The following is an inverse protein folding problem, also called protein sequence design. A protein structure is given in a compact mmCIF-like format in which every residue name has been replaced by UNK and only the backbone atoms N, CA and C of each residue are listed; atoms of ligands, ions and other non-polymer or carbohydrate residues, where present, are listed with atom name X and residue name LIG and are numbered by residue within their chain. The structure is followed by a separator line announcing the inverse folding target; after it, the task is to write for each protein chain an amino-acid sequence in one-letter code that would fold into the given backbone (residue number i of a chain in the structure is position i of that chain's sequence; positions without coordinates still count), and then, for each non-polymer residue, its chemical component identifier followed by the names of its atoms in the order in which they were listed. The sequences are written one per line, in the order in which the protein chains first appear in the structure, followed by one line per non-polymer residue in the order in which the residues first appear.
data_IF_901351363716
#
_entry.id   IF_901351363716
#
_cell.length_a   1.000
_cell.length_b   1.000
_cell.length_c   1.000
_cell.angle_alpha   90.00
_cell.angle_beta   90.00
_cell.angle_gamma   90.00
#
_symmetry.space_group_name_H-M   'P 1'
#
loop_
_entity.id
_entity.type
_entity.pdbx_description
1 polymer ?
#
# COMPACT_ATOMS: atom_id res chain seq x y z
N UNK A 1 16.49 5.63 11.23
CA UNK A 1 16.05 5.27 10.83
C UNK A 1 16.20 3.34 10.99
N UNK A 2 15.55 2.76 10.94
CA UNK A 2 16.13 1.04 11.24
C UNK A 2 15.90 0.60 9.84
N UNK A 3 15.78 1.05 8.54
CA UNK A 3 15.84 0.48 7.09
C UNK A 3 16.29 1.56 6.35
N UNK A 4 16.45 1.54 4.97
CA UNK A 4 16.57 2.47 4.28
C UNK A 4 15.07 2.31 3.63
N UNK A 5 14.52 3.83 2.70
CA UNK A 5 13.43 3.74 2.27
C UNK A 5 12.95 2.77 0.74
N UNK A 6 14.46 2.83 0.46
CA UNK A 6 14.54 1.72 -0.90
C UNK A 6 13.94 0.02 -0.41
N UNK A 7 14.40 -0.15 0.86
CA UNK A 7 14.60 -1.73 1.48
C UNK A 7 13.11 -1.97 1.93
N UNK A 8 12.38 -0.57 2.53
CA UNK A 8 11.19 -0.87 2.92
C UNK A 8 10.37 -0.66 1.82
N UNK A 9 10.15 0.19 0.53
CA UNK A 9 9.64 0.10 -0.91
C UNK A 9 9.95 -1.47 -1.30
N UNK A 10 10.63 -1.91 -1.29
CA UNK A 10 11.09 -3.22 -1.45
C UNK A 10 9.96 -4.54 -1.36
N UNK A 11 10.66 -4.33 0.12
CA UNK A 11 9.37 -4.79 1.25
C UNK A 11 8.21 -4.48 1.22
N UNK A 12 7.52 -3.47 0.67
CA UNK A 12 6.15 -3.31 0.56
C UNK A 12 5.51 -4.53 -0.75
N UNK A 13 6.34 -4.46 -2.20
CA UNK A 13 5.90 -4.68 -2.73
C UNK A 13 6.18 -6.67 -2.83
N UNK A 14 7.21 -7.06 -2.73
CA UNK A 14 7.18 -8.52 -2.00
C UNK A 14 6.41 -8.97 -1.31
N UNK A 15 5.70 -8.23 0.13
CA UNK A 15 4.81 -8.48 0.87
C UNK A 15 3.70 -8.50 0.09
N UNK A 16 3.21 -7.78 -0.93
CA UNK A 16 2.09 -7.68 -1.39
C UNK A 16 2.09 -9.41 -2.44
N UNK A 17 2.89 -9.29 -3.03
CA UNK A 17 3.22 -10.68 -3.90
C UNK A 17 3.55 -11.78 -2.91
N UNK A 18 3.97 -11.82 -2.02
CA UNK A 18 3.64 -13.34 -0.96
C UNK A 18 2.56 -13.15 -0.18
N UNK A 19 1.40 -12.00 0.35
CA UNK A 19 0.17 -12.28 0.25
C UNK A 19 -0.70 -12.74 -0.39
N UNK A 20 -0.45 -12.75 -2.01
CA UNK A 20 -1.04 -13.47 -2.80
C UNK A 20 -0.71 -14.73 -3.10
N UNK A 21 0.86 -15.19 -3.02
CA UNK A 21 1.39 -16.14 -3.70
C UNK A 21 0.92 -17.51 -2.21
N UNK A 22 1.17 -17.33 -1.08
CA UNK A 22 1.14 -17.86 0.19
C UNK A 22 -0.21 -18.22 0.44
N UNK A 23 -1.07 -18.05 -0.08
CA UNK A 23 -2.70 -18.11 0.01
C UNK A 23 -2.72 -19.39 -1.23
N UNK A 24 -3.99 -19.94 -0.82
CA UNK A 24 -4.32 -21.31 -1.38
C UNK A 24 -5.30 -21.43 -2.51
N UNK A 25 -5.67 -20.00 -2.57
CA UNK A 25 -6.94 -19.15 -3.66
C UNK A 25 -6.27 -18.53 -5.02
N UNK A 26 -7.00 -18.53 -5.89
CA UNK A 26 -6.49 -18.45 -7.04
C UNK A 26 -6.36 -17.12 -6.82
N UNK A 27 -4.86 -16.45 -7.65
CA UNK A 27 -4.07 -15.15 -8.27
C UNK A 27 -5.35 -14.48 -8.67
N UNK A 28 -5.70 -13.08 -7.79
CA UNK A 28 -6.36 -11.91 -8.32
C UNK A 28 -6.03 -10.86 -8.91
N UNK A 29 -4.08 -10.98 -9.08
CA UNK A 29 -3.30 -10.22 -9.72
C UNK A 29 -3.11 -8.29 -9.29
N UNK A 30 -3.46 -8.79 -7.92
CA UNK A 30 -3.42 -7.58 -6.78
C UNK A 30 -1.87 -7.08 -7.40
N UNK A 31 -0.56 -8.17 -7.10
CA UNK A 31 0.30 -8.08 -6.95
C UNK A 31 0.76 -7.01 -8.36
N UNK A 32 0.16 -7.43 -9.70
CA UNK A 32 0.33 -7.35 -11.20
C UNK A 32 -0.39 -5.22 -11.20
N UNK A 33 -1.72 -5.56 -10.20
CA UNK A 33 -2.01 -4.20 -10.09
C UNK A 33 -1.14 -2.85 -9.53
N UNK A 34 -0.68 -3.58 -8.70
CA UNK A 34 0.43 -2.44 -7.46
C UNK A 34 1.84 -1.98 -8.38
N UNK A 35 2.25 -3.52 -9.52
CA UNK A 35 3.27 -2.71 -10.46
C UNK A 35 2.70 -1.81 -11.76
N UNK A 36 1.77 -2.28 -12.26
CA UNK A 36 1.27 -1.48 -13.28
C UNK A 36 1.02 0.23 -12.49
N UNK A 37 0.09 0.20 -11.63
CA UNK A 37 0.29 1.56 -11.18
C UNK A 37 1.71 2.68 -10.84
N UNK A 38 2.24 1.53 -10.34
CA UNK A 38 3.97 2.15 -9.95
C UNK A 38 4.36 2.68 -11.34
N UNK A 39 4.49 1.96 -12.17
CA UNK A 39 4.85 1.66 -13.41
C UNK A 39 4.03 3.41 -14.61
N UNK A 40 3.20 3.59 -14.18
CA UNK A 40 2.09 4.69 -14.92
C UNK A 40 3.03 5.58 -13.60
N UNK A 41 3.07 5.71 -12.38
CA UNK A 41 3.56 6.92 -11.86
C UNK A 41 4.78 7.01 -12.20
N UNK A 42 5.75 6.35 -12.35
CA UNK A 42 7.32 6.20 -12.81
C UNK A 42 7.07 7.27 -13.93
N UNK A 43 6.73 6.94 -15.21
CA UNK A 43 7.03 6.97 -16.90
C UNK A 43 6.11 8.45 -16.85
N UNK A 44 5.28 8.86 -15.96
CA UNK A 44 4.05 9.74 -16.22
C UNK A 44 4.68 11.30 -15.15
N UNK A 45 5.46 11.26 -13.85
CA UNK A 45 5.51 11.75 -12.89
C UNK A 45 3.86 11.89 -11.71
N UNK A 46 2.99 10.87 -12.88
CA UNK A 46 1.80 11.40 -11.93
C UNK A 46 1.46 9.44 -12.25
N UNK A 47 0.14 9.37 -11.69
CA UNK A 47 -1.03 8.60 -11.40
C UNK A 47 -1.68 8.78 -12.59
N UNK A 48 -1.28 8.40 -13.81
CA UNK A 48 -2.63 8.48 -14.94
C UNK A 48 -3.53 7.48 -14.98
N UNK A 49 -5.00 8.36 -14.95
CA UNK A 49 -5.97 7.76 -14.31
C UNK A 49 -6.44 7.16 -15.81
N UNK A 50 -6.20 7.75 -16.97
CA UNK A 50 -6.65 7.45 -18.25
C UNK A 50 -6.26 5.80 -18.56
N UNK A 51 -4.42 6.08 -18.72
CA UNK A 51 -3.82 5.02 -18.64
C UNK A 51 -3.97 3.60 -17.85
N UNK A 52 -4.50 4.29 -16.59
CA UNK A 52 -4.49 2.84 -15.31
C UNK A 52 -6.11 2.23 -16.56
N UNK A 53 -7.16 2.93 -16.34
CA UNK A 53 -8.66 2.79 -16.81
C UNK A 53 -8.19 1.58 -18.27
N UNK A 54 -7.49 2.50 -19.48
CA UNK A 54 -7.68 1.36 -20.37
C UNK A 54 -6.26 0.20 -20.12
N UNK A 55 -5.58 0.36 -19.14
CA UNK A 55 -4.98 -1.13 -18.67
C UNK A 55 -5.80 -1.99 -18.06
N UNK A 56 -6.88 -1.39 -17.45
CA UNK A 56 -7.59 -2.07 -16.95
C UNK A 56 -8.56 -2.97 -17.31
N UNK A 57 -8.98 -2.39 -18.49
CA UNK A 57 -10.10 -2.53 -19.09
C UNK A 57 -9.56 -3.50 -19.93
N UNK A 58 -8.44 -3.47 -20.17
CA UNK A 58 -7.76 -4.74 -21.57
C UNK A 58 -7.21 -5.59 -20.72
N UNK A 59 -7.00 -5.78 -19.47
CA UNK A 59 -6.62 -6.89 -18.68
C UNK A 59 -7.57 -7.73 -17.96
N UNK A 60 -9.00 -7.04 -18.16
CA UNK A 60 -10.46 -7.89 -18.05
C UNK A 60 -10.62 -7.90 -16.62
N UNK A 61 -9.90 -7.01 -15.74
CA UNK A 61 -9.83 -7.34 -14.00
C UNK A 61 -11.73 -6.61 -14.04
N UNK A 62 -12.17 -7.51 -12.79
CA UNK A 62 -13.38 -7.32 -12.07
C UNK A 62 -13.16 -5.72 -11.31
N UNK A 63 -13.52 -4.77 -11.38
CA UNK A 63 -13.58 -4.14 -10.11
C UNK A 63 -13.74 -4.45 -8.89
N UNK A 64 -12.78 -4.32 -7.60
CA UNK A 64 -13.05 -4.59 -6.58
C UNK A 64 -12.64 -3.55 -5.48
N UNK A 65 -13.09 -3.39 -4.98
CA UNK A 65 -12.37 -1.73 -3.71
C UNK A 65 -11.08 -1.93 -3.64
N UNK A 66 -11.23 -3.40 -3.53
CA UNK A 66 -9.32 -3.77 -2.73
C UNK A 66 -8.39 -3.40 -3.79
N UNK A 67 -8.65 -3.38 -5.27
CA UNK A 67 -8.02 -3.29 -6.16
C UNK A 67 -7.55 -1.55 -6.57
N UNK A 68 -8.22 -0.91 -6.50
CA UNK A 68 -8.59 0.51 -5.83
C UNK A 68 -7.23 1.00 -4.74
N UNK A 69 -7.64 0.53 -4.10
CA UNK A 69 -6.94 0.82 -2.80
C UNK A 69 -5.40 0.19 -3.12
N UNK A 70 -5.31 -1.17 -4.00
CA UNK A 70 -3.66 -1.13 -4.21
C UNK A 70 -3.34 -0.45 -5.00
N UNK A 71 -4.01 -0.17 -6.21
CA UNK A 71 -3.26 0.86 -7.22
C UNK A 71 -2.95 2.25 -6.63
N UNK A 72 -3.49 2.70 -5.64
CA UNK A 72 -3.43 3.78 -4.98
C UNK A 72 -1.78 3.85 -4.03
N UNK A 73 -1.78 2.20 -3.89
CA UNK A 73 -0.16 2.92 -2.76
C UNK A 73 0.99 3.43 -3.56
N UNK A 74 1.49 3.30 -5.21
CA UNK A 74 2.11 4.18 -4.71
C UNK A 74 2.57 5.65 -5.06
N UNK A 75 0.86 6.38 -5.01
CA UNK A 75 0.78 7.46 -4.20
C UNK A 75 1.36 7.73 -3.08
N UNK A 76 1.15 7.06 -1.79
CA UNK A 76 1.47 7.06 -0.33
C UNK A 76 3.52 6.87 -0.68
N UNK A 77 3.80 5.94 -1.51
CA UNK A 77 5.50 5.91 -1.55
C UNK A 77 5.56 6.73 -1.79
N UNK A 78 5.25 7.49 -2.71
CA UNK A 78 5.77 8.80 -3.64
C UNK A 78 5.41 10.33 -2.80
N UNK A 79 4.08 10.43 -1.90
CA UNK A 79 4.04 11.82 -1.12
C UNK A 79 4.34 11.21 0.20
N UNK A 80 4.90 9.91 1.05
CA UNK A 80 4.92 9.81 2.32
C UNK A 80 5.32 10.77 3.32
N UNK A 81 6.24 11.98 2.47
CA UNK A 81 6.58 12.99 3.79
C UNK A 81 5.95 14.56 3.35
N UNK A 82 4.58 14.27 2.48
CA UNK A 82 3.45 14.96 2.41
C UNK A 82 2.17 14.63 2.47
N UNK A 83 1.81 14.52 3.20
CA UNK A 83 0.22 13.75 3.67
C UNK A 83 -1.08 14.64 3.34
N UNK A 84 -0.72 16.34 2.89
CA UNK A 84 -1.46 16.78 1.72
C UNK A 84 -1.63 16.26 0.57
N UNK A 85 -0.10 16.96 0.10
CA UNK A 85 -0.46 16.29 -1.26
C UNK A 85 -1.04 14.88 -1.64
N UNK A 86 -0.62 14.04 -0.36
CA UNK A 86 -0.91 12.43 -0.60
C UNK A 86 -2.76 12.39 -0.22
N UNK A 87 -3.35 12.95 0.09
CA UNK A 87 -4.77 13.04 0.51
C UNK A 87 -4.83 13.99 -1.10
N UNK A 88 -4.57 14.94 -1.70
CA UNK A 88 -5.00 15.91 -2.97
C UNK A 88 -4.93 14.63 -3.92
N UNK A 89 -3.42 13.96 -4.36
CA UNK A 89 -3.82 13.53 -5.37
C UNK A 89 -4.23 11.93 -5.42
N UNK A 90 -4.88 11.68 -4.15
CA UNK A 90 -5.65 10.03 -3.87
C UNK A 90 -6.59 10.02 -3.97
N UNK A 91 -7.67 11.91 -3.67
CA UNK A 91 -8.89 12.05 -3.82
C UNK A 91 -8.76 11.52 -5.58
N UNK A 92 -8.24 12.66 -6.32
CA UNK A 92 -8.16 13.05 -8.20
C UNK A 92 -8.66 11.76 -8.86
N UNK A 93 -7.40 10.72 -8.06
CA UNK A 93 -7.58 9.41 -8.40
C UNK A 93 -9.05 8.62 -8.38
N UNK A 94 -9.09 9.09 -7.10
CA UNK A 94 -10.51 8.14 -6.59
C UNK A 94 -11.77 8.53 -7.14
N UNK A 95 -11.75 9.66 -7.51
CA UNK A 95 -12.77 10.76 -8.33
C UNK A 95 -12.99 10.39 -9.73
N UNK A 96 -12.17 10.02 -10.49
CA UNK A 96 -12.27 9.46 -11.50
C UNK A 96 -12.38 7.95 -11.64
N UNK A 97 -12.40 7.13 -10.44
CA UNK A 97 -12.49 5.92 -10.68
C UNK A 97 -14.13 5.39 -9.83
N UNK A 98 -14.94 6.44 -9.60
CA UNK A 98 -16.44 6.59 -9.25
C UNK A 98 -16.47 6.07 -7.94
N UNK A 99 -15.33 6.15 -7.39
CA UNK A 99 -14.95 5.52 -5.70
C UNK A 99 -16.35 5.83 -4.83
N UNK A 100 -16.73 4.59 -3.84
CA UNK A 100 -17.58 4.99 -3.07
C UNK A 100 -17.50 6.09 -1.60
N UNK A 101 -17.93 5.44 -0.74
CA UNK A 101 -17.29 6.20 0.25
C UNK A 101 -16.62 5.60 1.23
N UNK A 102 -16.84 4.32 1.07
CA UNK A 102 -16.15 2.94 1.49
C UNK A 102 -14.99 2.92 1.42
N UNK A 103 -14.62 2.36 -0.01
CA UNK A 103 -13.68 2.62 -1.39
C UNK A 103 -12.48 3.64 -0.86
N UNK A 104 -13.17 5.10 -0.73
CA UNK A 104 -12.51 6.14 -0.67
C UNK A 104 -11.66 6.13 0.68
N UNK A 105 -12.43 6.36 1.59
CA UNK A 105 -11.62 6.05 3.50
C UNK A 105 -10.57 4.89 3.04
N UNK A 106 -11.07 3.70 2.51
CA UNK A 106 -10.09 2.28 2.74
C UNK A 106 -9.20 2.74 2.31
N UNK A 107 -8.90 3.76 0.99
CA UNK A 107 -7.65 3.97 0.20
C UNK A 107 -6.56 5.01 1.38
N UNK A 108 -7.56 5.74 1.83
CA UNK A 108 -6.99 6.77 2.77
C UNK A 108 -6.46 6.36 4.08
N UNK A 109 -7.05 5.61 4.69
CA UNK A 109 -6.48 4.79 5.97
C UNK A 109 -5.67 3.85 5.42
N UNK A 110 -5.31 2.86 4.35
CA UNK A 110 -4.23 2.17 4.31
C UNK A 110 -3.42 3.05 3.55
N UNK A 111 -3.26 4.26 3.09
CA UNK A 111 -2.49 5.15 2.88
C UNK A 111 -1.69 5.75 3.80
N UNK A 112 -2.18 6.44 4.76
CA UNK A 112 -2.07 6.63 6.12
C UNK A 112 -1.31 5.53 6.85
N UNK A 113 -1.74 4.96 7.01
CA UNK A 113 -1.38 3.50 8.12
C UNK A 113 0.28 3.38 7.25
N UNK A 114 0.53 3.07 5.51
CA UNK A 114 1.40 2.48 5.22
C UNK A 114 2.49 3.98 4.71
N UNK A 115 2.12 4.74 5.28
CA UNK A 115 2.78 6.64 5.41
C UNK A 115 3.79 6.16 6.59
N UNK A 116 2.72 6.00 7.82
CA UNK A 116 3.34 5.53 9.31
C UNK A 116 4.45 4.92 9.20
N UNK A 117 4.41 4.01 8.33
CA UNK A 117 5.23 2.78 8.55
C UNK A 117 6.76 2.82 7.63
N UNK A 118 6.12 3.89 6.48
CA UNK A 118 7.63 4.75 5.78
C UNK A 118 8.16 5.24 6.58
N UNK A 119 7.87 6.06 7.07
CA UNK A 119 8.64 7.42 7.75
C UNK A 119 8.80 6.69 9.18
N UNK A 120 8.59 5.47 9.93
CA UNK A 120 8.76 5.31 11.28
C UNK A 120 7.85 5.92 11.77
N UNK A 121 7.53 6.67 12.25
CA UNK A 121 6.31 7.01 13.30
C UNK A 121 5.10 6.15 13.64
N UNK A 122 5.24 5.04 12.94
CA UNK A 122 4.29 4.19 13.70
C UNK A 122 4.06 4.18 15.35
N UNK A 123 2.81 4.39 15.81
CA UNK A 123 2.79 4.13 17.02
C UNK A 123 1.45 2.88 17.36
N UNK A 124 1.64 1.91 17.86
CA UNK A 124 0.50 0.85 18.23
C UNK A 124 -0.44 0.89 18.49
N UNK A 125 -0.22 1.62 19.57
CA UNK A 125 -1.59 1.92 20.59
C UNK A 125 -2.22 3.04 19.97
N UNK A 126 -1.69 4.25 19.20
CA UNK A 126 -2.47 5.47 18.53
C UNK A 126 -2.64 5.70 17.32
N UNK A 127 -1.97 4.36 16.17
CA UNK A 127 -2.21 4.18 15.02
C UNK A 127 -3.59 4.21 14.69
N UNK A 128 -4.66 3.43 14.95
CA UNK A 128 -6.15 3.18 14.83
C UNK A 128 -6.96 4.51 15.32
N UNK A 129 -6.95 5.16 16.10
CA UNK A 129 -7.24 6.70 16.48
C UNK A 129 -6.77 7.81 15.74
N UNK A 130 -5.37 7.47 15.35
CA UNK A 130 -4.88 8.78 14.48
C UNK A 130 -5.44 8.03 12.97
N UNK A 131 -5.73 6.80 12.62
CA UNK A 131 -6.20 6.63 11.30
C UNK A 131 -8.01 7.34 11.44
N UNK A 132 -8.37 7.24 12.33
CA UNK A 132 -9.79 7.35 12.33
C UNK A 132 -9.76 9.21 12.44
N UNK A 133 -9.14 9.57 13.12
CA UNK A 133 -9.00 11.48 13.17
C UNK A 133 -8.26 11.57 11.32
N UNK A 134 -7.82 11.05 10.69
CA UNK A 134 -6.81 11.23 9.47
C UNK A 134 -8.33 11.27 8.25
N UNK A 135 -9.00 10.14 8.68
CA UNK A 135 -10.29 9.93 7.71
C UNK A 135 -11.66 11.13 8.30
N UNK A 136 -11.41 11.90 9.18
CA UNK A 136 -12.65 12.84 9.78
C UNK A 136 -13.94 12.46 9.32
N UNK A 137 -15.16 12.90 9.51
CA UNK A 137 -16.38 13.35 9.26
C UNK A 137 -16.61 12.00 7.92
N UNK A 138 -17.00 10.84 7.78
CA UNK A 138 -17.72 10.03 6.64
C UNK A 138 -19.19 9.25 6.78
N UNK A 139 -19.77 9.02 6.12
CA UNK A 139 -20.96 8.01 6.65
C UNK A 139 -20.20 6.17 6.22
N UNK A 140 -18.68 6.00 5.86
CA UNK A 140 -18.68 4.98 5.56
C UNK A 140 -18.68 4.53 6.70
N UNK A 141 -18.60 2.84 6.92
CA UNK A 141 -18.64 1.87 7.41
C UNK A 141 -16.86 1.41 8.82
N UNK A 142 -16.22 1.86 8.11
CA UNK A 142 -14.78 2.02 8.28
C UNK A 142 -14.63 2.41 9.57
N UNK A 143 -14.62 3.72 10.01
CA UNK A 143 -14.05 4.02 11.35
C UNK A 143 -14.92 3.31 12.18
N UNK A 144 -16.35 2.85 12.11
CA UNK A 144 -16.55 1.81 13.59
C UNK A 144 -15.89 0.85 13.28
N UNK A 145 -15.65 0.14 12.48
CA UNK A 145 -14.81 -1.41 12.17
C UNK A 145 -13.39 -0.93 12.62
N UNK A 146 -12.87 -0.04 12.32
CA UNK A 146 -11.35 0.27 12.99
C UNK A 146 -11.63 1.05 14.74
N UNK A 147 -12.75 1.37 14.93
CA UNK A 147 -13.22 1.45 16.67
C UNK A 147 -13.36 0.15 17.24
N UNK A 148 -14.26 -0.73 16.50
CA UNK A 148 -14.44 -2.20 17.21
C UNK A 148 -13.14 -2.96 17.69
N UNK A 149 -12.38 -3.12 16.28
CA UNK A 149 -10.45 -3.34 16.35
C UNK A 149 -10.21 -2.72 17.11
N UNK A 150 -9.99 -1.77 17.22
CA UNK A 150 -9.16 -0.64 18.51
C UNK A 150 -9.72 -1.32 19.83
N UNK A 151 -10.94 -1.45 20.48
CA UNK A 151 -11.52 -1.79 21.47
C UNK A 151 -11.08 -3.48 21.68
N UNK A 152 -10.93 -4.19 20.43
CA UNK A 152 -10.53 -5.69 20.98
C UNK A 152 -9.24 -5.75 20.84
N UNK A 153 -8.57 -4.58 20.44
CA UNK A 153 -6.80 -5.21 20.32
C UNK A 153 -6.48 -4.70 22.17
N UNK A 154 -7.55 -3.44 22.62
CA UNK A 154 -7.06 -3.15 24.36
C UNK A 154 -6.86 -4.70 25.06
N UNK A 155 -8.03 -5.51 24.68
CA UNK A 155 -9.06 -6.36 25.77
C UNK A 155 -7.80 -7.39 25.12
N UNK A 156 -6.51 -7.82 24.51
CA UNK A 156 -5.77 -8.59 23.80
C UNK A 156 -6.41 -9.70 23.02
N UNK A 157 -7.86 -9.76 22.57
CA UNK A 157 -8.66 -10.67 21.82
C UNK A 157 -8.16 -11.52 20.91
N UNK A 158 -8.36 -12.88 20.95
CA UNK A 158 -7.35 -13.48 20.27
C UNK A 158 -7.92 -13.49 18.66
N UNK A 159 -7.15 -14.43 17.73
CA UNK A 159 -7.74 -14.48 16.44
C UNK A 159 -8.89 -14.90 15.85
N UNK A 160 -9.42 -16.00 16.93
CA UNK A 160 -10.53 -16.86 16.53
C UNK A 160 -12.12 -15.60 17.06
N UNK A 161 -11.73 -14.99 17.81
CA UNK A 161 -12.64 -14.18 18.33
C UNK A 161 -12.96 -12.39 17.60
N UNK A 162 -11.59 -12.48 16.45
CA UNK A 162 -11.76 -11.30 15.45
C UNK A 162 -12.35 -11.95 14.59
N UNK A 163 -12.55 -12.94 14.31
CA UNK A 163 -12.46 -13.52 12.56
C UNK A 163 -14.36 -13.48 12.85
N UNK A 164 -14.67 -14.53 14.10
CA UNK A 164 -16.17 -14.37 14.54
C UNK A 164 -16.76 -13.23 14.02
N UNK A 165 -16.18 -11.42 14.24
CA UNK A 165 -16.36 -10.47 14.54
C UNK A 165 -16.50 -9.71 12.68
N UNK A 166 -15.21 -10.16 12.33
CA UNK A 166 -15.01 -9.58 10.74
C UNK A 166 -15.54 -10.38 9.46
N UNK A 167 -15.22 -12.16 9.47
CA UNK A 167 -15.39 -12.73 8.82
C UNK A 167 -17.43 -12.78 7.86
N UNK A 168 -18.25 -12.35 9.20
CA UNK A 168 -19.60 -12.62 8.92
C UNK A 168 -19.82 -12.08 7.50
N UNK A 169 -19.27 -10.82 7.10
CA UNK A 169 -19.50 -10.39 5.89
C UNK A 169 -18.19 -9.51 4.83
N UNK A 170 -18.24 -10.00 3.81
CA UNK A 170 -17.25 -9.90 3.43
C UNK A 170 -17.27 -8.42 2.59
N UNK A 171 -16.54 -7.35 3.59
CA UNK A 171 -16.66 -6.00 2.78
C UNK A 171 -14.87 -5.66 2.65
N UNK A 172 -14.64 -4.28 2.53
CA UNK A 172 -13.25 -3.90 2.20
C UNK A 172 -13.04 -3.10 3.66
N UNK A 173 -13.51 -2.84 4.39
CA UNK A 173 -13.76 -1.89 6.18
C UNK A 173 -13.32 -3.55 6.91
N UNK A 174 -13.76 -4.75 6.46
CA UNK A 174 -13.97 -5.62 7.32
C UNK A 174 -11.79 -6.22 7.30
N UNK A 175 -12.16 -6.27 5.85
CA UNK A 175 -10.51 -6.87 5.36
C UNK A 175 -9.17 -5.91 6.39
N UNK A 176 -9.72 -4.87 6.04
CA UNK A 176 -9.18 -3.84 6.79
C UNK A 176 -8.44 -3.68 7.69
N UNK A 177 -10.03 -4.41 8.80
CA UNK A 177 -9.64 -4.49 10.41
C UNK A 177 -8.94 -5.78 10.44
N UNK A 178 -9.11 -6.94 9.71
CA UNK A 178 -8.40 -8.05 10.08
C UNK A 178 -6.91 -7.93 9.15
N UNK A 179 -6.71 -7.37 8.23
CA UNK A 179 -5.27 -7.29 8.25
C UNK A 179 -4.65 -6.62 9.30
N UNK A 180 -4.81 -5.39 9.58
CA UNK A 180 -4.32 -4.44 10.80
C UNK A 180 -4.08 -4.72 11.88
N UNK A 181 -5.15 -6.01 12.17
CA UNK A 181 -5.19 -6.76 12.84
C UNK A 181 -3.27 -7.56 13.35
N UNK A 182 -3.71 -8.37 12.22
CA UNK A 182 -2.69 -9.25 11.63
C UNK A 182 -1.67 -8.74 11.55
N UNK A 183 -1.11 -7.64 11.60
CA UNK A 183 -0.13 -6.53 11.53
C UNK A 183 0.44 -5.98 12.57
N UNK A 184 -0.69 -5.60 13.44
CA UNK A 184 -0.57 -4.79 14.48
C UNK A 184 -0.16 -5.75 15.57
N UNK A 185 -0.69 -7.03 15.85
CA UNK A 185 -0.68 -8.28 17.03
C UNK A 185 0.46 -8.67 16.64
N UNK A 186 1.37 -8.65 15.34
CA UNK A 186 2.84 -9.14 15.33
C UNK A 186 3.92 -8.07 14.35
N UNK A 187 3.96 -6.55 14.86
CA UNK A 187 4.17 -6.02 13.76
C UNK A 187 6.36 -5.54 13.88
N UNK A 188 6.49 -6.63 14.81
CA UNK A 188 8.19 -7.15 14.48
C UNK A 188 7.89 -8.60 14.00
N UNK A 189 7.45 -8.88 13.40
CA UNK A 189 7.61 -10.45 13.30
C UNK A 189 6.68 -10.71 11.40
N UNK A 190 7.36 -9.93 10.71
CA UNK A 190 6.72 -10.36 9.26
C UNK A 190 6.52 -11.74 8.81
N UNK A 191 6.89 -12.52 9.16
CA UNK A 191 6.31 -14.21 8.86
C UNK A 191 5.36 -14.60 9.48
N UNK A 192 5.09 -14.31 10.58
CA UNK A 192 3.97 -14.22 11.60
C UNK A 192 2.84 -13.34 11.28
N UNK A 193 2.87 -12.01 11.08
CA UNK A 193 1.89 -11.50 10.46
C UNK A 193 1.39 -12.28 9.24
N UNK A 194 2.24 -12.45 8.32
CA UNK A 194 1.41 -12.95 7.27
C UNK A 194 1.09 -14.25 7.35
N UNK A 195 1.19 -15.38 8.06
CA UNK A 195 0.82 -16.67 8.18
C UNK A 195 -0.57 -16.59 9.29
N UNK A 196 -0.60 -15.62 9.60
CA UNK A 196 -1.79 -15.14 10.69
C UNK A 196 -2.94 -14.68 9.19
N UNK A 197 -2.68 -13.73 8.62
CA UNK A 197 -3.65 -13.04 7.75
C UNK A 197 -3.81 -13.97 6.53
N UNK A 198 -2.74 -15.28 6.63
CA UNK A 198 -3.07 -15.93 5.56
C UNK A 198 -4.07 -17.19 5.95
N UNK A 199 -4.30 -17.96 7.30
CA UNK A 199 -4.85 -18.48 7.61
C UNK A 199 -6.48 -18.07 7.56
N UNK A 200 -6.38 -16.25 7.58
CA UNK A 200 -7.79 -15.84 7.67
C UNK A 200 -8.14 -15.65 6.22
N UNK A 201 -7.32 -15.96 5.39
CA UNK A 201 -7.62 -15.86 3.53
C UNK A 201 -8.39 -16.60 3.34
N UNK A 202 -8.18 -17.69 4.01
CA UNK A 202 -8.34 -19.37 3.56
C UNK A 202 -9.89 -19.60 3.89
N UNK A 203 -10.67 -18.84 4.82
CA UNK A 203 -11.26 -18.59 4.79
C UNK A 203 -12.47 -17.41 3.98
N UNK A 204 -11.57 -16.47 3.68
CA UNK A 204 -12.47 -15.46 3.01
C UNK A 204 -11.77 -14.90 1.60
N UNK A 205 -10.97 -14.25 1.50
CA UNK A 205 -9.91 -13.95 0.25
C UNK A 205 -8.79 -13.44 0.73
N UNK A 206 -7.71 -13.36 -0.42
CA UNK A 206 -6.54 -13.24 -0.09
C UNK A 206 -6.24 -11.41 0.25
N UNK A 207 -7.55 -11.08 -0.20
CA UNK A 207 -7.15 -9.50 0.56
C UNK A 207 -6.34 -9.41 1.81
N UNK A 208 -6.90 -9.73 2.69
CA UNK A 208 -6.19 -9.49 4.15
C UNK A 208 -4.79 -9.64 3.56
N UNK A 209 -4.56 -10.83 3.52
CA UNK A 209 -3.10 -11.15 3.29
C UNK A 209 -2.26 -10.41 2.29
N UNK A 210 -2.60 -9.97 1.11
CA UNK A 210 -1.70 -8.94 0.42
C UNK A 210 -1.47 -7.38 1.10
N UNK A 211 -2.48 -7.10 2.06
CA UNK A 211 -2.83 -5.66 2.60
C UNK A 211 -1.87 -6.00 3.68
N UNK A 212 -1.74 -6.71 4.30
CA UNK A 212 -0.78 -7.04 5.61
C UNK A 212 0.71 -7.72 5.46
N UNK A 213 0.55 -8.45 4.74
CA UNK A 213 2.04 -8.49 3.66
C UNK A 213 2.46 -6.79 2.85
N UNK A 214 1.93 -6.37 2.48
CA UNK A 214 1.93 -4.27 2.30
C UNK A 214 2.56 -3.92 3.27
N UNK A 215 1.87 -3.83 4.74
CA UNK A 215 2.25 -2.88 5.80
C UNK A 215 3.43 -3.36 6.23
N UNK A 216 3.51 -4.99 6.44
CA UNK A 216 4.48 -5.65 7.38
C UNK A 216 5.86 -5.52 6.49
N UNK A 217 5.70 -5.99 5.43
CA UNK A 217 6.87 -5.36 4.26
C UNK A 217 7.22 -3.71 4.74
N UNK A 218 6.54 -3.00 4.35
CA UNK A 218 6.96 -1.29 4.73
C UNK A 218 7.74 -1.09 6.24
N UNK A 219 7.19 -2.01 7.17
CA UNK A 219 7.22 -2.05 8.78
C UNK A 219 9.21 -2.58 9.00
N UNK A 220 8.86 -3.70 8.51
CA UNK A 220 10.16 -4.89 8.79
C UNK A 220 11.19 -4.98 7.39
N UNK A 221 10.29 -4.23 6.32
CA UNK A 221 12.05 -4.56 4.92
C UNK A 221 11.66 -5.20 4.23
N UNK A 222 12.16 -5.46 3.06
CA UNK A 222 12.90 -6.90 2.42
C UNK A 222 13.73 -7.41 3.57
N UNK A 223 14.27 -6.52 4.21
CA UNK A 223 15.50 -7.47 5.64
C UNK A 223 14.56 -8.82 6.33
N UNK A 224 13.32 -8.03 6.73
CA UNK A 224 12.36 -8.89 7.77
C UNK A 224 11.65 -10.18 6.65
N UNK A 225 12.39 -10.12 5.30
CA UNK A 225 11.64 -11.18 4.45
C UNK A 225 12.24 -12.50 4.71
N UNK A 226 11.42 -13.87 4.98
CA UNK A 226 12.18 -14.97 5.10
C UNK A 226 13.33 -15.35 3.58
N UNK A 227 14.08 -15.85 3.84
CA UNK A 227 14.77 -16.08 2.67
C UNK A 227 14.49 -17.45 1.60
N UNK A 228 13.62 -18.31 2.32
CA UNK A 228 13.16 -18.98 1.58
C UNK A 228 11.96 -18.61 0.78
N UNK A 229 10.85 -18.08 1.21
CA UNK A 229 10.06 -17.11 0.52
C UNK A 229 10.58 -16.02 -0.49
N UNK A 230 11.69 -15.43 -0.42
CA UNK A 230 12.26 -14.73 -1.49
C UNK A 230 12.58 -15.51 -2.42
N UNK A 231 12.87 -16.78 -2.15
CA UNK A 231 13.07 -18.12 -3.26
C UNK A 231 11.95 -18.34 -3.81
N UNK A 232 11.17 -18.85 -3.10
CA UNK A 232 9.44 -18.65 -3.80
C UNK A 232 9.26 -17.94 -4.77
N UNK A 233 9.54 -17.00 -4.55
CA UNK A 233 8.98 -15.82 -5.61
C UNK A 233 9.86 -15.93 -6.85
N UNK A 234 11.33 -16.01 -6.22
CA UNK A 234 12.04 -16.46 -7.76
C UNK A 234 11.86 -17.28 -8.64
N UNK A 235 11.47 -18.70 -7.81
CA UNK A 235 10.89 -20.10 -8.78
C UNK A 235 9.28 -19.68 -9.61
N UNK A 236 8.76 -18.85 -9.51
CA UNK A 236 7.53 -19.51 -10.03
C UNK A 236 7.62 -17.90 -11.54
N UNK A 237 7.55 -18.86 -12.61
CA UNK A 237 7.86 -18.06 -14.06
C UNK A 237 6.66 -17.53 -14.03
N UNK A 238 5.63 -17.22 -14.46
CA UNK A 238 4.56 -16.88 -14.28
C UNK A 238 4.08 -15.33 -14.12
N UNK A 239 4.53 -15.38 -12.45
CA UNK A 239 4.38 -13.70 -11.72
C UNK A 239 5.88 -12.83 -11.95
N UNK A 240 5.93 -11.81 -12.10
CA UNK A 240 6.58 -10.65 -12.19
C UNK A 240 8.06 -11.22 -11.62
N UNK A 241 8.92 -11.21 -12.11
CA UNK A 241 10.57 -11.62 -11.57
C UNK A 241 11.18 -10.28 -10.93
N UNK A 242 11.75 -11.31 -10.05
CA UNK A 242 12.57 -9.85 -8.99
C UNK A 242 12.98 -9.09 -9.49
N UNK A 243 14.12 -9.23 -10.16
CA UNK A 243 14.34 -8.32 -11.00
C UNK A 243 13.91 -7.14 -11.30
N UNK A 244 12.47 -7.14 -11.52
CA UNK A 244 11.93 -6.31 -12.24
C UNK A 244 11.47 -5.68 -11.06
N UNK A 245 10.99 -6.35 -9.87
CA UNK A 245 10.36 -5.41 -9.21
C UNK A 245 12.04 -4.30 -8.36
N UNK A 246 12.87 -5.40 -8.03
CA UNK A 246 13.92 -4.51 -7.60
C UNK A 246 14.12 -3.31 -8.47
N UNK A 247 14.22 -3.62 -9.54
CA UNK A 247 14.29 -2.15 -10.90
C UNK A 247 13.14 -1.51 -10.12
N UNK A 248 11.77 -1.42 -10.19
CA UNK A 248 10.61 -0.92 -10.36
C UNK A 248 10.65 -0.12 -9.08
N UNK A 249 10.77 -0.56 -7.41
CA UNK A 249 10.77 0.13 -6.77
C UNK A 249 12.33 1.12 -6.49
N UNK A 250 13.48 0.62 -7.16
CA UNK A 250 14.86 1.68 -7.44
C UNK A 250 14.20 2.63 -7.90
N UNK A 251 13.34 2.58 -9.14
CA UNK A 251 13.14 3.64 -10.16
C UNK A 251 11.85 4.84 -9.10
N UNK A 252 10.81 3.99 -8.81
CA UNK A 252 10.02 4.63 -7.65
C UNK A 252 10.95 5.67 -6.42
N UNK A 253 11.90 5.15 -6.03
CA UNK A 253 12.70 6.00 -5.08
C UNK A 253 13.61 7.29 -5.74
N UNK A 254 14.22 6.54 -6.72
CA UNK A 254 15.09 7.42 -7.44
C UNK A 254 13.65 8.76 -8.15
N UNK A 255 12.77 9.11 -8.92
CA UNK A 255 11.70 9.37 -8.63
C UNK A 255 10.99 10.62 -8.28
N UNK A 256 11.35 9.50 -6.31
CA UNK A 256 10.64 10.75 -5.46
C UNK A 256 11.94 11.47 -4.84
N UNK A 257 13.00 10.88 -4.73
CA UNK A 257 14.41 11.47 -4.66
C UNK A 257 14.84 12.72 -5.96
N UNK A 258 14.15 12.92 -6.68
CA UNK A 258 14.70 13.74 -7.99
C UNK A 258 15.22 13.20 -8.84
N UNK A 259 16.30 12.04 -8.34
CA UNK A 259 17.19 11.97 -9.13
C UNK A 259 16.85 10.67 -9.90
N UNK A 260 15.63 10.95 -10.77
CA UNK A 260 14.77 9.79 -11.84
C UNK A 260 15.19 11.30 -13.10
N UNK A 261 15.83 10.55 -14.31
CA UNK A 261 16.22 11.38 -15.49
C UNK A 261 14.90 10.71 -16.13
N UNK A 262 13.41 11.27 -15.74
CA UNK A 262 12.40 11.29 -17.08
C UNK A 262 13.40 12.43 -17.87
N UNK A 263 13.56 12.11 -19.28
CA UNK A 263 13.79 12.43 -20.65
C UNK A 263 12.56 13.06 -20.89
N UNK A 264 12.27 13.82 -20.36
CA UNK A 264 11.56 14.95 -20.48
C UNK A 264 12.63 16.16 -21.64
N UNK A 265 11.88 16.12 -22.52
CA UNK A 265 12.76 17.39 -23.31
C UNK A 265 12.40 18.73 -22.70
N UNK A 266 12.94 19.14 -21.61
CA UNK A 266 13.02 19.87 -21.23
C UNK A 266 12.67 21.01 -22.51
N UNK A 267 11.37 21.40 -22.62
CA UNK A 267 11.44 23.27 -23.46
C UNK A 267 12.25 23.99 -22.35
N UNK A 268 13.04 25.11 -23.41
CA UNK A 268 13.59 25.43 -22.31
C UNK A 268 13.13 26.41 -21.37
N UNK A 269 13.15 26.32 -20.69
CA UNK A 269 12.15 26.92 -19.91
C UNK A 269 13.53 27.68 -19.05
N UNK A 270 13.34 29.76 -19.19
CA UNK A 270 14.44 30.45 -18.48
C UNK A 270 14.96 29.47 -17.23
N UNK A 271 16.04 29.84 -16.93
CA UNK A 271 16.17 29.83 -15.34
C UNK A 271 15.80 31.19 -14.86
N UNK A 272 15.12 31.67 -14.12
CA UNK A 272 14.38 32.60 -13.31
C UNK A 272 15.84 32.22 -11.70
N UNK A 273 16.57 32.91 -11.99
CA UNK A 273 17.11 33.16 -10.15
C UNK A 273 16.00 34.20 -9.66
N UNK A 274 16.02 34.19 -8.65
CA UNK A 274 15.67 34.26 -7.71
C UNK A 274 16.18 35.97 -7.47
N UNK A 275 15.31 37.31 -7.39
CA UNK A 275 15.79 38.28 -7.27
C UNK A 275 16.59 38.55 -6.15
N UNK A 276 17.68 39.31 -6.56
CA UNK A 276 18.87 39.42 -5.56
C UNK A 276 19.84 38.33 -4.61
N UNK A 277 20.09 37.54 -5.65
CA UNK A 277 21.34 36.40 -5.61
C UNK A 277 22.08 36.49 -6.07
N UNK A 278 22.51 37.40 -7.01
CA UNK A 278 23.65 37.33 -7.87
C UNK A 278 24.36 38.89 -7.83
N UNK A 279 25.57 38.99 -6.80
CA UNK A 279 26.53 40.12 -6.97
C UNK A 279 27.69 40.06 -8.02
N UNK A 280 27.87 40.76 -8.99
CA UNK A 280 29.16 40.77 -9.93
C UNK A 280 30.40 40.97 -9.40
N UNK A 281 30.97 40.11 -10.16
CA UNK A 281 32.72 40.13 -9.42
C UNK A 281 32.65 41.57 -10.45
#
# INVERSE_FOLDING_TARGET
MRYSLRDRVRGIFLGMLLGETLTTQESVGLGEIGIMSSQSLINRGRLDVEEWSNNYQNNRFTSTAVMIVIAALPLAIFYHEDLDRFKENLQQFLKFGNADPEERDNALAWGYVLIKCLTETLNTVTLIPETIDFLGKTTSPLPESLLKLNNLLKRQAGMVRIGAEFNLQENISHNMALSLYCFLSSVEDFKLSLLRSNKQAQISNCYCSVLTGVMSGAYNSVQGIPLNWKILLSLKPETTNLSQIEELTDNLVKLWSGAYNLNIQLTPYSIFAAPHLIRPR
#
